data_IF_492267368385
#
_entry.id   IF_492267368385
#
_cell.length_a   1.000
_cell.length_b   1.000
_cell.length_c   1.000
_cell.angle_alpha   90.00
_cell.angle_beta   90.00
_cell.angle_gamma   90.00
#
_symmetry.space_group_name_H-M   'P 1'
#
loop_
_entity.id
_entity.type
_entity.pdbx_description
1 polymer ?
#
# COMPACT_ATOMS: atom_id res chain seq x y z
N UNK A 1 23.90 -20.75 10.47
CA UNK A 1 23.14 -20.72 9.69
C UNK A 1 21.70 -19.96 9.66
N UNK A 2 21.21 -20.95 10.84
CA UNK A 2 19.60 -20.81 10.88
C UNK A 2 18.89 -19.23 11.03
N UNK A 3 19.81 -18.41 11.63
CA UNK A 3 19.20 -16.97 11.39
C UNK A 3 19.08 -16.49 9.90
N UNK A 4 20.12 -16.67 8.85
CA UNK A 4 19.93 -15.85 7.72
C UNK A 4 18.87 -16.44 6.78
N UNK A 5 18.65 -17.97 7.00
CA UNK A 5 17.50 -18.44 6.09
C UNK A 5 16.14 -17.84 6.80
N UNK A 6 16.07 -17.47 8.04
CA UNK A 6 14.65 -16.94 8.83
C UNK A 6 14.61 -15.38 8.15
N UNK A 7 15.85 -14.66 8.38
CA UNK A 7 15.78 -12.89 7.35
C UNK A 7 15.19 -13.21 6.14
N UNK A 8 15.80 -14.21 5.11
CA UNK A 8 15.47 -14.05 4.20
C UNK A 8 14.27 -14.48 4.10
N UNK A 9 13.23 -15.08 4.65
CA UNK A 9 11.65 -15.56 4.80
C UNK A 9 10.88 -14.06 4.90
N UNK A 10 11.47 -13.69 5.96
CA UNK A 10 10.55 -12.23 6.74
C UNK A 10 10.99 -11.34 5.40
N UNK A 11 12.15 -11.10 4.76
CA UNK A 11 12.45 -10.10 3.79
C UNK A 11 11.30 -10.10 2.43
N UNK A 12 10.86 -11.83 2.40
CA UNK A 12 9.94 -12.20 1.07
C UNK A 12 8.42 -11.84 1.36
N UNK A 13 8.13 -11.74 2.94
CA UNK A 13 7.02 -11.61 3.39
C UNK A 13 7.19 -9.86 2.79
N UNK A 14 8.28 -9.22 3.74
CA UNK A 14 7.86 -7.63 3.47
C UNK A 14 7.79 -7.27 2.17
N UNK A 15 8.42 -8.13 0.95
CA UNK A 15 7.98 -7.74 -0.32
C UNK A 15 6.65 -8.23 -0.60
N UNK A 16 6.06 -8.74 -0.35
CA UNK A 16 4.55 -9.32 -0.49
C UNK A 16 3.95 -8.72 -0.20
N UNK A 17 4.22 -7.74 1.09
CA UNK A 17 3.16 -6.84 1.92
C UNK A 17 3.81 -5.87 1.41
N UNK A 18 4.49 -5.01 0.80
CA UNK A 18 4.89 -4.13 0.17
C UNK A 18 3.92 -4.15 -1.38
N UNK A 19 3.90 -5.05 -1.81
CA UNK A 19 3.62 -5.30 -3.03
C UNK A 19 1.84 -5.01 -2.76
N UNK A 20 1.05 -5.33 -2.01
CA UNK A 20 -0.40 -5.69 -2.00
C UNK A 20 -0.47 -4.24 -1.23
N UNK A 21 -0.10 -3.03 -0.36
CA UNK A 21 -0.13 -2.22 -0.32
C UNK A 21 -0.44 -1.29 -2.05
N UNK A 22 1.40 -2.00 -2.76
CA UNK A 22 0.94 -1.19 -3.76
C UNK A 22 -0.04 -1.33 -4.83
N UNK A 23 -0.77 -2.21 -4.53
CA UNK A 23 -1.98 -3.04 -5.70
C UNK A 23 -3.41 -2.27 -4.87
N UNK A 24 -3.72 -2.39 -3.68
CA UNK A 24 -4.48 -1.87 -2.89
C UNK A 24 -4.40 -0.14 -3.29
N UNK A 25 -3.67 0.48 -3.16
CA UNK A 25 -3.69 1.83 -3.37
C UNK A 25 -3.75 2.32 -4.73
N UNK A 26 -3.04 1.23 -5.31
CA UNK A 26 -3.04 2.00 -7.45
C UNK A 26 -4.57 1.45 -7.75
N UNK A 27 -4.37 -0.13 -8.03
CA UNK A 27 -5.23 -0.87 -8.38
C UNK A 27 -6.57 -0.81 -8.29
N UNK A 28 -6.90 -1.05 -6.97
CA UNK A 28 -8.29 -0.77 -6.40
C UNK A 28 -8.72 0.61 -6.10
N UNK A 29 -7.83 1.08 -4.89
CA UNK A 29 -8.69 2.44 -4.34
C UNK A 29 -8.52 3.66 -5.49
N UNK A 30 -7.32 3.24 -6.28
CA UNK A 30 -7.10 4.65 -7.10
C UNK A 30 -7.54 4.08 -8.96
N UNK A 31 -8.33 3.32 -8.94
CA UNK A 31 -9.43 3.04 -10.33
C UNK A 31 -10.59 3.81 -10.12
N UNK A 32 -10.95 3.94 -8.54
CA UNK A 32 -12.27 4.66 -8.25
C UNK A 32 -12.49 6.20 -8.33
N UNK A 33 -11.15 6.55 -8.53
CA UNK A 33 -10.73 8.06 -8.42
C UNK A 33 -11.02 8.63 -9.93
N UNK A 34 -11.24 7.19 -10.88
CA UNK A 34 -11.79 7.86 -12.04
C UNK A 34 -13.55 8.19 -12.28
N UNK A 35 -14.30 9.19 -12.99
CA UNK A 35 -15.43 9.17 -12.45
C UNK A 35 -16.22 7.97 -13.82
N UNK A 36 -15.08 7.59 -14.81
CA UNK A 36 -15.63 6.42 -15.47
C UNK A 36 -16.11 5.34 -15.12
N UNK A 37 -15.00 4.86 -14.02
CA UNK A 37 -15.70 3.23 -13.03
C UNK A 37 -16.86 4.08 -12.93
N UNK A 38 -17.59 4.80 -12.38
CA UNK A 38 -18.93 4.91 -11.77
C UNK A 38 -20.16 4.85 -12.66
N UNK A 39 -21.28 4.75 -12.65
CA UNK A 39 -22.16 4.84 -13.03
C UNK A 39 -22.43 6.61 -13.50
N UNK A 40 -22.93 6.72 -14.97
CA UNK A 40 -23.30 7.96 -15.72
C UNK A 40 -23.91 9.32 -14.90
N UNK A 41 -25.06 8.16 -14.15
CA UNK A 41 -26.13 9.43 -13.39
C UNK A 41 -25.60 9.74 -11.98
N UNK A 42 -24.30 9.33 -11.49
CA UNK A 42 -23.65 9.28 -10.03
C UNK A 42 -23.51 10.83 -10.32
N UNK A 43 -24.32 11.34 -8.91
CA UNK A 43 -24.33 12.74 -8.73
C UNK A 43 -22.76 13.30 -8.45
N UNK A 44 -22.54 14.63 -9.19
CA UNK A 44 -21.49 14.99 -9.25
C UNK A 44 -20.69 15.57 -7.40
N UNK A 45 -21.40 15.57 -6.88
CA UNK A 45 -20.99 15.84 -5.48
C UNK A 45 -20.53 14.82 -4.46
N UNK A 46 -21.76 13.97 -5.04
CA UNK A 46 -21.95 12.05 -4.40
C UNK A 46 -20.15 11.58 -5.00
N UNK A 47 -19.71 11.81 -5.96
CA UNK A 47 -18.55 11.65 -6.76
C UNK A 47 -17.36 12.29 -5.74
N UNK A 48 -17.54 13.74 -5.72
CA UNK A 48 -16.42 14.22 -4.73
C UNK A 48 -16.52 13.53 -3.16
N UNK A 49 -17.11 13.57 -2.80
CA UNK A 49 -17.46 12.60 -0.94
C UNK A 49 -16.40 11.16 -1.53
N UNK A 50 -17.24 10.60 -2.21
CA UNK A 50 -16.18 9.26 -2.29
C UNK A 50 -14.70 9.75 -2.54
N UNK A 51 -14.31 10.63 -3.63
CA UNK A 51 -12.69 11.08 -3.48
C UNK A 51 -12.09 11.35 -2.99
N UNK A 52 -13.15 12.02 -1.65
CA UNK A 52 -11.90 12.28 -0.47
C UNK A 52 -11.83 11.55 0.46
N UNK A 53 -12.85 10.44 0.53
CA UNK A 53 -12.76 9.30 1.20
C UNK A 53 -11.83 8.16 0.53
N UNK A 54 -11.89 8.31 -0.40
CA UNK A 54 -10.89 7.08 -1.20
C UNK A 54 -9.26 8.41 -1.06
N UNK A 55 -9.18 9.01 -1.30
CA UNK A 55 -7.71 10.24 -0.61
C UNK A 55 -7.41 9.59 0.11
N UNK A 56 -8.50 9.41 1.77
CA UNK A 56 -7.87 9.43 3.22
C UNK A 56 -6.84 7.92 2.95
N UNK A 57 -8.27 6.77 2.26
CA UNK A 57 -7.98 5.65 2.44
C UNK A 57 -6.43 5.21 1.66
N UNK A 58 -6.09 5.62 0.61
CA UNK A 58 -4.62 6.02 -0.66
C UNK A 58 -3.66 6.08 0.68
N UNK A 59 -4.13 7.22 1.24
CA UNK A 59 -2.83 7.99 2.19
C UNK A 59 -2.49 7.15 3.37
N UNK A 60 -3.20 6.66 3.81
CA UNK A 60 -3.45 5.44 5.18
C UNK A 60 -2.38 4.28 4.73
N UNK A 61 -2.52 3.57 3.06
CA UNK A 61 -1.90 2.54 2.71
C UNK A 61 -0.71 2.97 2.30
N UNK A 62 -0.49 3.88 1.62
CA UNK A 62 1.29 4.96 1.23
C UNK A 62 1.62 4.48 2.78
N UNK A 63 0.92 5.31 3.88
CA UNK A 63 1.38 5.17 5.18
C UNK A 63 2.05 3.70 6.19
N UNK A 64 0.74 2.70 5.13
CA UNK A 64 1.85 1.40 6.01
C UNK A 64 2.61 1.04 4.81
N UNK A 65 2.90 1.20 3.77
CA UNK A 65 4.09 0.80 3.16
C UNK A 65 5.30 1.72 3.73
N UNK A 66 5.02 3.01 4.16
CA UNK A 66 6.55 3.35 4.69
C UNK A 66 6.72 2.77 6.21
N UNK A 67 5.79 2.04 6.39
CA UNK A 67 6.52 1.45 8.19
C UNK A 67 6.88 0.24 7.64
N UNK A 68 6.57 -0.74 6.23
CA UNK A 68 7.53 -2.26 5.93
C UNK A 68 8.51 -1.52 5.41
N UNK A 69 8.79 -0.66 4.93
CA UNK A 69 9.91 -0.16 4.44
C UNK A 69 11.00 0.30 5.38
N UNK A 70 10.10 1.33 6.48
CA UNK A 70 11.11 1.32 7.79
C UNK A 70 11.96 -0.20 8.09
N UNK A 71 10.86 -1.29 8.57
CA UNK A 71 10.86 -2.45 9.09
C UNK A 71 12.09 -3.22 8.09
N UNK A 72 12.08 -2.92 7.18
CA UNK A 72 12.92 -3.78 6.64
C UNK A 72 14.43 -3.47 6.24
N UNK A 73 14.26 -1.51 6.11
CA UNK A 73 15.47 -1.13 6.34
C UNK A 73 16.07 -1.36 8.00
N UNK A 74 15.27 -1.31 8.74
CA UNK A 74 15.96 -1.85 10.52
C UNK A 74 16.50 -3.24 10.16
N UNK A 75 15.89 -4.50 9.32
CA UNK A 75 16.26 -5.55 9.38
C UNK A 75 17.76 -5.71 8.67
N UNK A 76 18.02 -5.02 7.82
CA UNK A 76 19.19 -4.57 6.55
C UNK A 76 20.17 -4.23 7.30
N UNK A 77 20.34 -3.33 8.43
CA UNK A 77 21.28 -2.86 9.18
C UNK A 77 21.70 -3.06 10.06
N UNK A 78 20.65 -4.08 10.47
CA UNK A 78 21.50 -5.38 11.55
C UNK A 78 22.13 -6.55 10.94
N UNK A 79 22.25 -6.30 9.58
CA UNK A 79 23.24 -7.36 8.98
C UNK A 79 24.51 -6.87 8.86
N UNK A 80 24.47 -5.41 8.64
CA UNK A 80 25.65 -5.13 8.48
C UNK A 80 26.67 -3.97 9.81
N UNK A 81 26.57 -4.61 10.86
CA UNK A 81 27.16 -4.28 12.17
C UNK A 81 26.79 -5.62 12.54
#
# INVERSE_FOLDING_TARGET
>A
MMENKNRKIISGYLASALDLEDQMSIDIYGEFLDKNAWPVDLDEKVFKEIKQILGVVISETEMHKKVFLELQKKLTDADNN
#
